data_IF_739347554187
#
_entry.id   IF_739347554187
#
_cell.length_a   1.000
_cell.length_b   1.000
_cell.length_c   1.000
_cell.angle_alpha   90.00
_cell.angle_beta   90.00
_cell.angle_gamma   90.00
#
_symmetry.space_group_name_H-M   'P 1'
#
loop_
_entity.id
_entity.type
_entity.pdbx_description
1 polymer ?
#
# COMPACT_ATOMS: atom_id res chain seq x y z
N UNK A 1 5.24 15.03 -12.72
CA UNK A 1 5.32 13.71 -13.04
C UNK A 1 5.15 12.84 -11.83
N UNK A 2 3.60 12.18 -11.29
CA UNK A 2 3.40 11.34 -10.04
C UNK A 2 4.10 10.22 -10.04
N UNK A 3 5.51 10.13 -9.56
CA UNK A 3 6.21 8.87 -9.14
C UNK A 3 5.48 7.67 -8.40
N UNK A 4 4.71 6.79 -8.35
CA UNK A 4 4.34 5.82 -8.23
C UNK A 4 4.72 5.09 -6.75
N UNK A 5 6.20 4.67 -6.86
CA UNK A 5 6.88 4.48 -5.94
C UNK A 5 7.42 5.14 -4.71
N UNK A 6 7.39 6.31 -4.69
CA UNK A 6 7.05 7.30 -3.67
C UNK A 6 6.12 7.50 -2.95
N UNK A 7 5.16 7.57 -4.38
CA UNK A 7 3.54 7.48 -3.24
C UNK A 7 2.91 6.71 -2.61
N UNK A 8 3.41 5.27 -3.13
CA UNK A 8 3.29 3.86 -2.56
C UNK A 8 4.27 3.76 -1.18
N UNK A 9 5.70 4.30 -0.96
CA UNK A 9 5.76 4.41 0.27
C UNK A 9 5.76 5.38 1.33
N UNK A 10 5.07 5.79 0.44
CA UNK A 10 4.46 7.47 1.76
C UNK A 10 3.40 6.63 2.34
N UNK A 11 2.66 5.86 1.56
CA UNK A 11 0.94 4.94 2.50
C UNK A 11 1.88 4.05 3.34
N UNK A 12 3.00 3.53 3.04
CA UNK A 12 2.96 2.62 4.23
C UNK A 12 3.71 2.56 5.00
N UNK A 13 3.54 3.77 5.96
CA UNK A 13 3.82 3.71 7.30
C UNK A 13 4.98 3.06 7.85
N UNK A 14 5.52 2.30 6.85
CA UNK A 14 6.91 1.80 7.76
C UNK A 14 8.06 2.15 8.14
N UNK A 15 8.26 2.31 9.38
CA UNK A 15 9.76 3.03 9.45
C UNK A 15 10.78 2.57 8.56
N UNK A 16 11.70 3.42 8.06
CA UNK A 16 12.66 3.06 7.30
C UNK A 16 13.98 2.95 8.43
N UNK A 17 14.62 1.90 8.63
CA UNK A 17 15.82 1.32 9.90
C UNK A 17 17.29 2.14 8.89
N UNK A 18 17.50 3.06 9.94
CA UNK A 18 18.97 4.11 9.54
C UNK A 18 19.92 2.74 9.61
N UNK A 19 20.59 2.41 8.61
CA UNK A 19 21.61 1.69 8.56
C UNK A 19 22.40 1.40 8.90
N UNK A 20 23.04 3.46 9.06
CA UNK A 20 23.93 4.12 9.55
C UNK A 20 24.22 4.00 10.82
N UNK A 21 24.59 3.16 11.43
CA UNK A 21 25.03 3.36 13.25
C UNK A 21 26.96 2.90 13.30
N UNK A 22 27.17 2.60 11.98
CA UNK A 22 28.83 2.35 11.99
C UNK A 22 29.41 2.91 11.15
N UNK A 23 28.45 3.91 10.39
CA UNK A 23 29.21 4.23 8.85
C UNK A 23 29.28 6.52 9.24
N UNK A 24 29.11 6.82 10.46
CA UNK A 24 28.86 8.03 10.25
C UNK A 24 30.05 8.59 10.04
N UNK A 25 30.73 9.19 9.35
CA UNK A 25 31.66 10.45 9.29
C UNK A 25 30.99 11.37 10.27
N UNK A 26 32.12 12.27 10.76
CA UNK A 26 31.43 13.21 11.85
C UNK A 26 31.25 14.75 10.59
N UNK A 27 31.89 14.36 9.37
CA UNK A 27 31.90 15.37 8.46
C UNK A 27 30.29 15.48 7.88
N UNK A 28 29.70 14.17 7.40
CA UNK A 28 28.13 14.42 6.88
C UNK A 28 26.87 15.01 8.05
N UNK A 29 27.49 15.07 9.08
CA UNK A 29 26.48 15.83 10.48
C UNK A 29 25.02 15.09 10.26
N UNK A 30 24.78 14.09 10.09
CA UNK A 30 23.41 13.67 10.28
C UNK A 30 23.92 12.21 8.94
N UNK A 31 22.82 11.15 10.26
CA UNK A 31 23.01 10.14 8.83
C UNK A 31 22.06 9.97 7.34
N UNK A 32 23.13 9.65 6.82
CA UNK A 32 22.72 9.45 5.02
C UNK A 32 22.47 8.05 4.37
N UNK A 33 22.12 6.65 5.07
CA UNK A 33 21.67 5.73 4.35
C UNK A 33 20.86 5.42 5.49
N UNK A 34 19.60 4.85 4.41
CA UNK A 34 18.53 4.47 4.81
C UNK A 34 18.05 3.38 3.99
N UNK A 35 17.66 2.28 5.04
CA UNK A 35 16.75 1.00 4.19
C UNK A 35 15.65 0.27 4.86
N UNK A 36 14.63 0.91 4.22
CA UNK A 36 13.38 0.55 4.15
C UNK A 36 13.30 -1.06 3.27
N UNK A 37 12.30 -1.95 4.18
CA UNK A 37 12.18 -3.63 3.94
C UNK A 37 10.44 -3.13 3.41
N UNK A 38 9.96 -3.20 2.60
CA UNK A 38 9.11 -3.51 2.22
C UNK A 38 8.38 -4.53 1.75
N UNK A 39 8.76 -5.13 1.76
CA UNK A 39 8.62 -6.98 1.68
C UNK A 39 9.39 -7.92 2.05
N UNK A 40 9.22 -9.62 1.66
CA UNK A 40 10.85 -10.36 1.63
C UNK A 40 11.21 -10.17 0.43
N UNK A 41 10.89 -9.62 -0.63
CA UNK A 41 11.00 -9.89 -1.68
C UNK A 41 11.64 -7.79 -2.35
N UNK A 42 11.11 -6.96 -1.61
CA UNK A 42 11.62 -5.49 -2.00
C UNK A 42 12.19 -4.73 -1.32
N UNK A 43 12.87 -3.90 -1.45
CA UNK A 43 13.30 -2.99 -0.35
C UNK A 43 14.14 -1.64 -0.89
N UNK A 44 14.16 -0.55 -0.20
CA UNK A 44 14.35 0.54 -0.92
C UNK A 44 15.34 1.01 -0.41
N UNK A 45 16.90 0.93 -1.11
CA UNK A 45 17.55 2.23 -0.27
C UNK A 45 17.62 3.75 -0.38
N UNK A 46 17.36 4.55 0.69
CA UNK A 46 17.96 5.94 -0.12
C UNK A 46 19.71 6.23 0.95
N UNK A 47 20.12 6.83 -0.12
CA UNK A 47 21.38 7.45 0.24
C UNK A 47 21.59 9.06 -0.02
N UNK A 48 21.91 9.70 1.10
CA UNK A 48 21.70 10.84 0.80
C UNK A 48 22.93 11.68 0.92
N UNK A 49 23.30 12.87 -0.42
CA UNK A 49 24.73 13.29 0.22
C UNK A 49 24.43 14.93 0.77
N UNK A 50 24.30 15.39 1.95
CA UNK A 50 24.38 16.31 2.37
C UNK A 50 25.83 17.37 2.48
N UNK A 51 26.65 16.53 2.08
CA UNK A 51 27.97 18.11 1.97
C UNK A 51 27.75 18.67 0.37
N UNK A 52 28.64 19.60 0.29
CA UNK A 52 29.07 20.35 -0.57
C UNK A 52 29.70 19.65 -1.52
N UNK A 53 30.14 18.15 -1.63
CA UNK A 53 31.12 17.70 -2.28
C UNK A 53 30.95 16.06 -2.94
N UNK A 54 31.19 15.97 -3.72
CA UNK A 54 30.79 14.30 -4.16
C UNK A 54 31.14 13.79 -3.47
N UNK A 55 30.03 12.43 -3.29
CA UNK A 55 30.66 11.84 -2.26
C UNK A 55 30.14 9.97 -2.96
N UNK A 56 31.10 9.16 -2.63
CA UNK A 56 30.77 7.44 -3.01
C UNK A 56 30.55 6.77 -2.02
N UNK A 57 29.95 5.88 -2.18
CA UNK A 57 29.74 4.91 -1.61
C UNK A 57 29.14 3.77 -2.17
N UNK A 58 30.05 2.89 -1.23
CA UNK A 58 29.78 1.27 -1.91
C UNK A 58 29.10 0.40 -0.56
N UNK A 59 28.10 -0.40 -1.17
CA UNK A 59 27.07 -1.65 -0.22
C UNK A 59 27.30 -2.55 -0.95
N UNK A 60 27.79 -3.66 0.27
CA UNK A 60 27.14 -4.86 -0.61
C UNK A 60 25.93 -5.28 -0.05
N UNK A 61 25.19 -5.90 -0.82
CA UNK A 61 23.98 -6.41 -0.45
C UNK A 61 23.70 -7.76 0.78
N UNK A 62 24.94 -8.33 1.15
CA UNK A 62 25.01 -8.92 2.33
C UNK A 62 25.24 -7.92 3.34
N UNK A 63 25.94 -7.20 3.08
CA UNK A 63 26.44 -6.00 4.14
C UNK A 63 24.77 -5.16 4.36
N UNK A 64 23.93 -4.87 3.65
CA UNK A 64 22.52 -4.86 3.70
C UNK A 64 21.22 -5.65 4.32
N UNK A 65 21.85 -6.76 4.65
CA UNK A 65 20.93 -7.75 5.14
C UNK A 65 20.38 -8.18 4.22
N UNK A 66 20.75 -8.27 2.63
CA UNK A 66 19.96 -8.45 1.61
C UNK A 66 20.52 -10.04 1.35
N UNK A 67 19.83 -11.19 0.97
CA UNK A 67 20.29 -12.48 1.09
C UNK A 67 20.59 -12.95 -0.22
N UNK A 68 20.49 -12.38 -1.37
CA UNK A 68 20.18 -12.94 -3.05
C UNK A 68 21.38 -13.03 -3.97
N UNK A 69 22.53 -13.20 -3.53
CA UNK A 69 23.79 -13.39 -4.10
C UNK A 69 23.05 -13.40 -5.86
N UNK A 70 23.57 -12.74 -6.68
CA UNK A 70 23.18 -12.98 -7.71
C UNK A 70 21.62 -13.31 -8.66
N UNK A 71 20.63 -12.92 -8.11
CA UNK A 71 19.28 -13.04 -8.41
C UNK A 71 18.70 -11.62 -7.61
N UNK A 72 19.16 -10.33 -8.06
CA UNK A 72 18.80 -8.75 -8.00
C UNK A 72 18.34 -8.09 -9.48
N UNK A 73 17.18 -7.35 -9.03
CA UNK A 73 17.01 -6.47 -10.09
C UNK A 73 16.98 -4.92 -9.13
N UNK A 74 18.19 -4.04 -9.67
CA UNK A 74 17.98 -3.08 -9.15
C UNK A 74 17.83 -1.32 -9.67
N UNK A 75 16.98 -0.61 -9.58
CA UNK A 75 16.11 0.26 -10.51
C UNK A 75 16.36 1.40 -9.69
N UNK A 76 16.69 2.48 -10.53
CA UNK A 76 16.76 4.41 -9.90
C UNK A 76 15.50 4.09 -9.36
N UNK A 77 14.50 4.87 -8.45
CA UNK A 77 13.53 5.49 -7.94
C UNK A 77 12.91 6.22 -9.37
N UNK A 78 13.52 7.39 -9.31
CA UNK A 78 13.61 8.78 -9.96
C UNK A 78 13.57 8.36 -11.37
N UNK A 79 14.39 7.47 -12.28
CA UNK A 79 14.39 6.76 -13.26
C UNK A 79 14.49 5.49 -13.62
N UNK A 80 13.26 4.87 -13.54
CA UNK A 80 13.29 3.17 -13.45
C UNK A 80 13.29 2.83 -15.11
N UNK A 81 13.33 3.63 -15.76
CA UNK A 81 13.85 3.09 -17.07
C UNK A 81 14.99 2.65 -17.49
N UNK A 82 16.03 3.46 -15.97
CA UNK A 82 17.28 3.18 -16.25
C UNK A 82 17.34 2.35 -15.25
N UNK A 83 18.27 0.91 -15.29
CA UNK A 83 18.20 0.04 -14.01
C UNK A 83 19.44 0.54 -13.61
N UNK A 84 20.11 0.87 -12.69
CA UNK A 84 21.23 0.46 -11.98
C UNK A 84 22.09 -0.80 -12.48
N UNK A 85 21.53 -2.02 -11.86
CA UNK A 85 21.88 -3.53 -12.87
C UNK A 85 21.34 -4.54 -12.41
N UNK A 86 21.51 -5.65 -12.63
CA UNK A 86 20.78 -7.49 -12.40
C UNK A 86 21.57 -7.93 -11.65
N UNK A 87 21.72 -8.77 -10.75
CA UNK A 87 22.71 -9.51 -10.13
C UNK A 87 23.79 -9.60 -9.48
N UNK A 88 24.00 -7.91 -9.18
CA UNK A 88 25.18 -7.36 -8.14
C UNK A 88 25.07 -8.36 -7.03
N UNK A 89 26.77 -8.40 -6.88
CA UNK A 89 26.76 -8.45 -5.25
C UNK A 89 27.20 -6.99 -4.50
N UNK A 90 27.48 -6.08 -5.14
CA UNK A 90 27.87 -4.49 -4.34
C UNK A 90 27.25 -3.71 -5.32
N UNK A 91 27.01 -2.20 -4.69
CA UNK A 91 25.89 -1.06 -5.60
C UNK A 91 27.48 -0.30 -5.32
N UNK A 92 27.51 0.03 -6.00
CA UNK A 92 28.32 1.71 -5.95
C UNK A 92 27.96 2.60 -7.00
N UNK A 93 27.98 3.62 -5.78
CA UNK A 93 27.30 5.18 -6.58
C UNK A 93 27.70 6.11 -5.89
N UNK A 94 27.89 7.33 -6.78
CA UNK A 94 28.15 8.34 -6.77
C UNK A 94 27.52 9.52 -6.79
N UNK A 95 26.87 10.29 -5.50
CA UNK A 95 26.20 11.44 -5.36
C UNK A 95 27.37 12.61 -5.52
N UNK A 96 26.45 13.50 -5.91
CA UNK A 96 26.29 14.61 -6.54
C UNK A 96 26.03 15.76 -5.17
N UNK A 97 26.70 16.74 -4.95
CA UNK A 97 26.69 17.52 -3.39
C UNK A 97 24.80 17.88 -3.30
N UNK A 98 24.78 18.21 -2.56
CA UNK A 98 23.09 18.57 -2.12
C UNK A 98 22.09 17.45 -2.68
N UNK A 99 22.40 15.91 -2.49
CA UNK A 99 21.70 15.57 -3.76
C UNK A 99 20.92 14.28 -2.69
N UNK A 100 20.37 13.15 -3.51
CA UNK A 100 19.21 11.94 -2.83
C UNK A 100 19.30 10.88 -4.04
N UNK A 101 19.90 9.98 -4.07
CA UNK A 101 19.73 8.83 -4.59
C UNK A 101 18.82 7.50 -4.16
N UNK A 102 18.25 6.76 -4.81
CA UNK A 102 16.87 6.07 -4.22
C UNK A 102 16.85 5.37 -4.94
N UNK A 103 16.78 4.27 -4.41
CA UNK A 103 17.13 2.50 -5.51
C UNK A 103 15.86 1.86 -4.95
N UNK A 104 15.69 1.15 -6.03
CA UNK A 104 14.65 -0.23 -5.34
C UNK A 104 15.38 -1.42 -5.90
N UNK A 105 15.35 -2.07 -4.79
CA UNK A 105 15.92 -3.56 -4.96
C UNK A 105 14.84 -4.72 -4.98
N UNK A 106 14.81 -5.79 -5.89
CA UNK A 106 13.92 -6.36 -5.71
C UNK A 106 15.09 -7.89 -5.56
N UNK A 107 14.63 -8.54 -4.75
CA UNK A 107 14.88 -10.04 -4.71
C UNK A 107 14.16 -10.92 -6.44
N UNK A 108 14.73 -11.51 -7.19
CA UNK A 108 14.35 -11.50 -8.18
C UNK A 108 13.68 -13.31 -7.81
N UNK A 109 14.67 -13.87 -6.86
CA UNK A 109 14.72 -15.27 -6.93
C UNK A 109 13.15 -15.51 -5.92
N UNK A 110 12.59 -14.46 -4.89
CA UNK A 110 11.33 -14.25 -4.50
C UNK A 110 10.56 -14.04 -5.67
N UNK A 111 9.18 -15.02 -6.20
CA UNK A 111 8.29 -14.60 -7.02
C UNK A 111 7.23 -13.39 -6.30
N UNK A 112 6.68 -12.40 -7.50
CA UNK A 112 5.89 -11.66 -6.69
C UNK A 112 4.68 -12.06 -6.35
N UNK A 113 4.16 -11.45 -5.03
CA UNK A 113 2.73 -12.04 -4.19
C UNK A 113 1.71 -10.71 -4.47
N UNK A 114 0.88 -11.53 -4.42
CA UNK A 114 -0.92 -10.37 -3.30
C UNK A 114 -0.67 -9.82 -2.86
N UNK A 115 -1.02 -8.83 -1.99
CA UNK A 115 -1.06 -8.28 -0.32
C UNK A 115 -1.85 -9.32 0.36
N UNK A 116 -1.01 -9.23 1.62
CA UNK A 116 -1.68 -10.14 2.19
C UNK A 116 -2.76 -9.01 2.85
N UNK A 117 -4.51 -9.69 2.92
CA UNK A 117 -5.39 -8.61 3.25
C UNK A 117 -6.21 -9.62 4.16
N UNK A 118 -6.58 -9.14 5.42
CA UNK A 118 -7.74 -9.46 6.58
C UNK A 118 -8.57 -9.19 5.67
N UNK A 119 -10.06 -9.34 5.91
CA UNK A 119 -11.82 -8.80 5.68
C UNK A 119 -12.56 -9.17 6.48
N UNK A 120 -12.57 -8.03 6.64
CA UNK A 120 -14.54 -8.35 7.35
C UNK A 120 -15.61 -7.97 6.34
N UNK A 121 -16.68 -8.30 6.64
CA UNK A 121 -17.74 -8.21 5.84
C UNK A 121 -18.85 -9.01 6.39
N UNK A 122 -20.25 -7.85 6.36
CA UNK A 122 -21.18 -8.09 6.76
C UNK A 122 -21.77 -8.72 6.04
N UNK A 123 -22.29 -9.95 6.16
CA UNK A 123 -23.03 -11.04 5.09
C UNK A 123 -24.04 -11.04 4.84
N UNK A 124 -25.26 -10.31 5.98
CA UNK A 124 -26.37 -10.01 6.57
C UNK A 124 -27.27 -8.49 6.51
N UNK A 125 -27.95 -7.89 5.79
CA UNK A 125 -28.58 -6.44 5.70
C UNK A 125 -29.55 -6.46 5.86
N UNK A 126 -30.41 -4.68 6.13
CA UNK A 126 -31.69 -4.42 5.21
C UNK A 126 -31.51 -3.81 4.93
N UNK A 127 -32.48 -3.26 3.83
CA UNK A 127 -32.74 -2.18 2.51
C UNK A 127 -32.74 -0.76 3.31
N UNK A 128 -32.02 0.14 2.83
CA UNK A 128 -31.45 1.58 3.43
C UNK A 128 -31.31 1.35 4.75
N UNK A 129 -30.41 0.14 5.15
CA UNK A 129 -29.83 0.26 6.10
C UNK A 129 -27.75 0.08 6.05
N UNK A 130 -27.59 0.46 6.50
CA UNK A 130 -25.50 0.53 5.95
C UNK A 130 -25.33 -0.79 6.51
N UNK A 131 -24.46 -1.62 5.71
CA UNK A 131 -23.69 -2.87 6.27
C UNK A 131 -22.45 -2.42 6.38
N UNK A 132 -21.27 -2.90 7.20
CA UNK A 132 -19.94 -2.81 7.06
C UNK A 132 -19.45 -3.46 6.38
N UNK A 133 -18.58 -2.81 5.83
CA UNK A 133 -17.41 -3.84 5.25
C UNK A 133 -15.83 -3.20 5.07
N UNK A 134 -14.67 -4.11 6.07
CA UNK A 134 -13.48 -3.69 5.61
C UNK A 134 -12.15 -4.57 5.78
N UNK A 135 -10.88 -3.59 4.74
CA UNK A 135 -10.08 -4.94 4.49
C UNK A 135 -8.86 -4.12 5.33
N UNK A 136 -8.06 -4.75 5.73
CA UNK A 136 -6.69 -4.38 6.28
C UNK A 136 -5.50 -5.06 5.70
N UNK A 137 -4.70 -4.06 5.10
CA UNK A 137 -3.47 -5.15 4.83
C UNK A 137 -2.48 -5.52 6.18
N UNK A 138 -2.27 -7.13 6.81
CA UNK A 138 -1.15 -8.14 7.13
C UNK A 138 0.04 -6.92 7.16
N UNK A 139 0.40 -6.84 8.91
CA UNK A 139 1.77 -6.07 8.80
C UNK A 139 2.81 -6.97 8.12
N UNK A 140 3.04 -8.31 8.39
CA UNK A 140 3.75 -8.97 8.19
C UNK A 140 3.63 -9.71 6.70
N UNK A 141 3.19 -9.75 5.63
CA UNK A 141 2.26 -9.76 4.32
C UNK A 141 3.05 -8.70 3.14
N UNK A 142 2.88 -9.18 2.16
CA UNK A 142 3.21 -7.45 1.41
C UNK A 142 2.12 -6.56 1.35
N UNK A 143 2.52 -5.56 1.59
CA UNK A 143 1.42 -4.38 1.35
C UNK A 143 0.77 -3.69 0.68
N UNK A 144 -0.83 -3.59 0.77
CA UNK A 144 -1.68 -2.88 -0.19
C UNK A 144 -1.49 -1.72 0.02
N UNK A 145 -1.21 -0.85 -1.68
CA UNK A 145 -1.24 0.27 -1.59
C UNK A 145 -2.72 0.92 -1.84
N UNK A 146 -3.47 -0.02 -2.39
CA UNK A 146 -5.21 0.43 -2.72
C UNK A 146 -6.16 -0.40 -2.33
N UNK A 147 -7.60 0.16 -2.32
CA UNK A 147 -8.67 -0.97 -1.80
C UNK A 147 -9.75 -0.42 -3.18
N UNK A 148 -10.18 -1.51 -3.73
CA UNK A 148 -11.58 -1.35 -4.61
C UNK A 148 -12.55 -1.90 -3.78
N UNK A 149 -13.61 -1.80 -4.03
CA UNK A 149 -15.16 -2.60 -4.02
C UNK A 149 -16.08 -2.32 -4.86
N UNK A 150 -16.83 -3.68 -5.18
CA UNK A 150 -17.51 -3.26 -6.29
C UNK A 150 -18.77 -4.27 -5.36
N UNK A 151 -20.18 -3.44 -5.35
CA UNK A 151 -20.78 -3.96 -3.80
C UNK A 151 -22.18 -4.94 -4.72
N UNK A 152 -21.77 -4.94 -6.24
CA UNK A 152 -22.54 -6.11 -7.12
C UNK A 152 -23.97 -5.57 -7.55
N UNK A 153 -24.40 -3.96 -7.23
CA UNK A 153 -25.69 -3.03 -7.25
C UNK A 153 -25.61 -2.22 -7.93
N UNK A 154 -24.24 -2.26 -8.73
CA UNK A 154 -23.57 -1.13 -9.95
C UNK A 154 -22.89 0.01 -8.97
N UNK A 155 -22.78 -0.07 -7.65
CA UNK A 155 -22.03 1.24 -7.28
C UNK A 155 -20.85 0.85 -6.80
N UNK A 156 -19.58 1.47 -6.30
CA UNK A 156 -18.35 0.82 -5.94
C UNK A 156 -17.77 1.73 -5.11
N UNK A 157 -16.81 1.57 -4.52
CA UNK A 157 -15.70 2.11 -3.30
C UNK A 157 -14.10 2.10 -3.22
N UNK A 158 -13.58 3.34 -2.76
CA UNK A 158 -11.97 3.16 -3.15
C UNK A 158 -11.64 3.36 -1.66
N UNK A 159 -11.80 3.00 -0.82
CA UNK A 159 -11.36 2.72 0.48
C UNK A 159 -11.05 1.64 1.59
N UNK A 160 -10.56 1.46 2.19
CA UNK A 160 -10.17 0.20 3.03
C UNK A 160 -11.56 -0.09 3.94
N UNK A 161 -11.86 0.89 4.56
CA UNK A 161 -13.58 0.47 4.96
C UNK A 161 -14.52 1.50 4.63
N UNK A 162 -15.93 1.04 4.55
CA UNK A 162 -16.77 1.38 3.76
C UNK A 162 -18.30 0.91 4.65
N UNK A 163 -19.31 1.76 4.97
CA UNK A 163 -20.54 1.60 5.28
C UNK A 163 -21.67 1.92 4.37
N UNK A 164 -21.89 0.81 3.32
CA UNK A 164 -22.58 0.84 2.27
C UNK A 164 -24.20 0.30 2.78
N UNK A 165 -25.02 0.90 1.35
CA UNK A 165 -26.14 1.02 1.77
C UNK A 165 -26.91 0.63 0.75
N UNK A 166 -27.05 -0.61 0.56
CA UNK A 166 -28.45 -1.61 -0.24
C UNK A 166 -29.91 -0.99 -0.41
N UNK A 167 -30.32 -0.49 -1.68
CA UNK A 167 -31.63 0.38 -1.97
C UNK A 167 -32.36 -0.76 -2.33
N UNK A 168 -32.05 -2.20 -2.73
CA UNK A 168 -32.94 -3.04 -3.29
C UNK A 168 -32.95 -4.69 -2.05
N UNK A 169 -33.69 -5.28 -1.99
CA UNK A 169 -33.41 -6.48 -1.15
C UNK A 169 -32.86 -7.68 -2.38
N UNK A 170 -32.04 -8.67 -2.20
CA UNK A 170 -31.29 -9.70 -3.09
C UNK A 170 -30.14 -10.13 -2.27
N UNK A 171 -29.30 -11.11 -3.23
CA UNK A 171 -27.93 -11.48 -2.86
C UNK A 171 -27.16 -10.34 -4.30
N UNK A 172 -26.31 -10.03 -3.25
CA UNK A 172 -25.07 -9.43 -3.72
C UNK A 172 -24.39 -9.89 -3.90
N UNK A 173 -23.16 -9.95 -4.84
CA UNK A 173 -21.82 -10.18 -5.08
C UNK A 173 -21.25 -9.43 -4.75
N UNK A 174 -20.19 -9.28 -3.76
CA UNK A 174 -19.48 -7.79 -3.33
C UNK A 174 -17.95 -8.05 -3.49
N UNK A 175 -16.94 -7.77 -4.10
CA UNK A 175 -15.94 -8.20 -5.18
C UNK A 175 -14.87 -7.28 -3.96
N UNK A 176 -13.89 -7.54 -3.46
CA UNK A 176 -13.01 -6.45 -2.89
C UNK A 176 -11.73 -7.26 -3.66
N UNK A 177 -11.27 -5.71 -4.18
CA UNK A 177 -9.84 -6.26 -4.61
C UNK A 177 -8.59 -4.58 -3.84
N UNK A 178 -7.38 -5.81 -4.17
CA UNK A 178 -6.42 -4.98 -3.59
C UNK A 178 -5.31 -4.59 -4.02
N UNK A 179 -4.61 -3.77 -4.39
CA UNK A 179 -3.49 -3.90 -5.31
C UNK A 179 -2.41 -3.41 -4.23
N UNK A 180 -1.17 -4.24 -4.33
CA UNK A 180 0.67 -4.12 -3.83
C UNK A 180 1.20 -3.66 -4.57
N UNK A 181 2.43 -3.29 -3.70
CA UNK A 181 3.74 -2.66 -4.47
C UNK A 181 4.16 -3.63 -5.63
N UNK A 182 3.91 -5.29 -5.58
CA UNK A 182 4.83 -6.25 -6.07
C UNK A 182 3.89 -6.25 -8.02
N UNK A 183 3.18 -5.46 -7.88
CA UNK A 183 2.07 -5.09 -9.42
C UNK A 183 1.33 -6.70 -9.30
N UNK A 184 0.58 -7.51 -8.04
CA UNK A 184 -0.42 -8.66 -8.16
C UNK A 184 -1.31 -7.76 -7.17
N UNK A 185 -2.51 -8.35 -7.40
CA UNK A 185 -3.51 -8.00 -7.02
C UNK A 185 -4.76 -9.09 -5.77
N UNK A 186 -4.88 -9.04 -4.77
CA UNK A 186 -5.97 -9.93 -4.38
C UNK A 186 -6.94 -9.39 -4.47
N UNK A 187 -7.26 -10.30 -4.90
CA UNK A 187 -8.71 -10.12 -5.22
C UNK A 187 -10.03 -11.70 -4.70
N UNK A 188 -11.16 -11.30 -3.97
CA UNK A 188 -11.96 -12.30 -3.24
C UNK A 188 -13.54 -11.46 -3.09
N UNK A 189 -14.45 -12.26 -3.38
CA UNK A 189 -15.67 -12.12 -3.56
C UNK A 189 -16.47 -12.95 -2.30
N UNK A 190 -17.98 -11.58 -2.09
CA UNK A 190 -18.20 -12.70 -1.27
C UNK A 190 -19.98 -12.22 -1.30
N UNK A 191 -20.88 -12.73 -0.77
CA UNK A 191 -22.23 -12.53 -0.87
C UNK A 191 -22.66 -12.24 0.27
N UNK A 192 -23.43 -10.94 0.08
CA UNK A 192 -24.18 -10.48 0.94
C UNK A 192 -25.88 -10.36 1.05
N UNK A 193 -26.75 -11.58 1.74
CA UNK A 193 -27.99 -10.95 1.79
C UNK A 193 -28.52 -10.18 2.37
N UNK A 194 -29.63 -8.65 1.32
CA UNK A 194 -30.16 -7.85 1.68
C UNK A 194 -31.64 -8.49 2.05
N UNK A 195 -32.57 -8.19 3.40
CA UNK A 195 -34.01 -8.55 2.85
C UNK A 195 -34.49 -7.01 3.36
N UNK A 196 -35.88 -7.29 2.77
CA UNK A 196 -36.98 -6.40 3.61
C UNK A 196 -37.06 -5.42 2.41
N UNK A 197 -37.74 -3.84 2.62
CA UNK A 197 -38.10 -3.24 1.80
C UNK A 197 -38.35 -1.72 2.19
N UNK A 198 -37.57 -0.78 1.50
CA UNK A 198 -37.80 0.64 1.69
C UNK A 198 -39.45 0.84 1.46
N UNK A 199 -40.13 1.42 2.76
CA UNK A 199 -41.19 2.13 2.43
C UNK A 199 -41.02 3.17 1.42
N UNK A 200 -41.73 3.59 0.60
CA UNK A 200 -41.48 4.17 -0.70
C UNK A 200 -42.74 5.14 -0.70
N UNK A 201 -43.45 4.83 0.29
CA UNK A 201 -44.66 5.68 1.21
C UNK A 201 -44.46 6.82 2.46
N UNK A 202 -44.39 8.04 1.62
CA UNK A 202 -44.39 9.03 2.26
C UNK A 202 -45.50 9.01 3.41
N UNK A 203 -45.33 9.02 4.32
CA UNK A 203 -46.35 8.70 5.95
C UNK A 203 -46.51 10.19 6.31
N UNK A 204 -46.86 10.96 6.12
CA UNK A 204 -47.13 12.50 6.39
C UNK A 204 -47.60 12.29 7.97
N UNK A 205 -48.59 11.29 8.06
CA UNK A 205 -49.11 11.37 9.69
C UNK A 205 -47.97 10.97 11.00
N UNK A 206 -46.64 10.38 10.44
CA UNK A 206 -45.24 9.82 11.47
C UNK A 206 -44.85 10.88 11.64
N UNK A 207 -44.95 12.36 11.21
CA UNK A 207 -43.94 13.54 11.19
C UNK A 207 -44.98 14.78 11.33
N UNK A 208 -46.23 14.58 11.82
CA UNK A 208 -46.89 15.33 12.44
C UNK A 208 -46.70 15.71 13.70
N UNK A 209 -45.86 16.84 13.76
CA UNK A 209 -45.08 17.92 14.72
C UNK A 209 -46.46 18.27 15.83
N UNK A 210 -47.50 18.60 15.44
CA UNK A 210 -49.09 18.68 16.07
C UNK A 210 -50.10 18.07 16.19
N UNK A 211 -49.93 17.97 17.26
CA UNK A 211 -50.93 17.07 18.23
C UNK A 211 -52.42 18.04 18.58
N UNK A 212 -53.67 18.38 17.91
CA UNK A 212 -54.19 19.06 18.28
C UNK A 212 -55.02 18.91 19.63
N UNK A 213 -54.98 19.76 20.75
CA UNK A 213 -55.61 19.34 21.99
C UNK A 213 -56.78 19.60 21.86
N UNK A 214 -57.34 18.46 22.28
CA UNK A 214 -58.87 18.68 22.78
C UNK A 214 -59.96 19.34 23.78
#
# INVERSE_FOLDING_TARGET
>A
VENRDLIDMARYAHASKPLDLMTYAPEDGLPNVFLLRESKRQSVLTVFNWTDRVRQHRFTLSGLGLGSHGHNQILDVFDPKRPVGENLDSISLDLAPRSVRMLKIIDTSVPAAAPTVSVHVQDHGKTGTPVQLSAVADADGVPAVSYSWDFGDGTTARVASVNHTFTHDGLFNVRLRADGIEGVSFEKTFTVMVVGRVDTRFAPERFQRYTPER
#
